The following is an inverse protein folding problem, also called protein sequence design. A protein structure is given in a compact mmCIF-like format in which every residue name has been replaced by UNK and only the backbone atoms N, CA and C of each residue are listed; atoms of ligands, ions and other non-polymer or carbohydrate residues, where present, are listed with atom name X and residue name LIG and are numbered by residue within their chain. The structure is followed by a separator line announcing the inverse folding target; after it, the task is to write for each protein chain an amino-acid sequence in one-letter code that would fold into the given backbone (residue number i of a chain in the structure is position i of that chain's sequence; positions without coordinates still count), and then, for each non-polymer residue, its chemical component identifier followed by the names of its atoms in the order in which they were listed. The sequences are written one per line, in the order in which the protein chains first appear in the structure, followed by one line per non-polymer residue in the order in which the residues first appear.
data_IF_410385925632
#
_entry.id   IF_410385925632
#
_cell.length_a   1.000
_cell.length_b   1.000
_cell.length_c   1.000
_cell.angle_alpha   90.00
_cell.angle_beta   90.00
_cell.angle_gamma   90.00
#
_symmetry.space_group_name_H-M   'P 1'
#
loop_
_entity.id
_entity.type
_entity.pdbx_description
1 polymer ?
#
# COMPACT_ATOMS: atom_id res chain seq x y z
N UNK A 1 -32.79 18.60 -44.47
CA UNK A 1 -31.52 17.89 -44.32
C UNK A 1 -31.88 17.30 -42.88
N UNK A 2 -31.33 15.72 -42.57
CA UNK A 2 -31.50 15.22 -41.45
C UNK A 2 -30.06 16.00 -40.33
N UNK A 3 -31.29 16.27 -38.96
CA UNK A 3 -30.22 17.07 -38.52
C UNK A 3 -29.11 16.13 -37.22
N UNK A 4 -28.54 15.27 -38.06
CA UNK A 4 -27.97 13.77 -37.82
C UNK A 4 -26.43 14.22 -37.52
N UNK A 5 -25.85 14.72 -36.18
CA UNK A 5 -24.34 14.46 -36.04
C UNK A 5 -23.62 13.31 -35.71
N UNK A 6 -22.39 13.61 -35.79
CA UNK A 6 -21.85 12.07 -35.24
C UNK A 6 -21.53 12.16 -33.67
N UNK A 7 -22.48 12.30 -33.05
CA UNK A 7 -22.80 12.64 -31.30
C UNK A 7 -23.69 11.39 -31.40
N UNK A 8 -24.61 11.46 -32.40
CA UNK A 8 -25.61 10.85 -32.43
C UNK A 8 -25.59 9.24 -32.63
N UNK A 9 -24.41 8.64 -33.32
CA UNK A 9 -23.95 7.83 -32.87
C UNK A 9 -22.93 7.37 -31.61
N UNK A 10 -22.56 8.30 -31.04
CA UNK A 10 -22.10 7.78 -29.40
C UNK A 10 -23.25 7.75 -28.47
N UNK A 11 -24.41 8.52 -28.89
CA UNK A 11 -25.86 8.35 -27.75
C UNK A 11 -26.96 6.92 -28.02
N UNK A 12 -26.08 6.04 -29.54
CA UNK A 12 -26.95 5.33 -29.88
C UNK A 12 -27.56 4.12 -29.07
N UNK A 13 -28.59 4.18 -28.73
CA UNK A 13 -29.13 3.09 -27.57
C UNK A 13 -30.12 1.93 -28.41
N UNK A 14 -30.24 2.03 -29.42
CA UNK A 14 -30.80 1.23 -30.23
C UNK A 14 -30.41 0.62 -31.75
N UNK A 15 -30.68 -0.87 -31.78
CA UNK A 15 -29.61 -0.80 -33.64
C UNK A 15 -30.38 -0.10 -34.74
N UNK A 16 -31.75 0.54 -34.06
CA UNK A 16 -32.55 1.85 -35.43
C UNK A 16 -31.59 2.97 -35.35
N UNK A 17 -30.96 3.61 -33.86
CA UNK A 17 -30.10 4.88 -34.10
C UNK A 17 -29.06 4.37 -35.01
N UNK A 18 -28.00 3.41 -34.79
CA UNK A 18 -27.31 3.54 -35.22
C UNK A 18 -27.51 3.19 -36.93
N UNK A 19 -28.22 2.30 -37.31
CA UNK A 19 -28.73 2.31 -39.09
C UNK A 19 -29.17 3.66 -39.14
N UNK A 20 -29.61 4.64 -38.83
CA UNK A 20 -30.37 5.87 -39.55
C UNK A 20 -28.72 6.96 -38.85
N UNK A 21 -28.04 6.56 -38.40
CA UNK A 21 -26.60 7.67 -38.02
C UNK A 21 -25.99 7.18 -39.58
N UNK A 22 -25.73 5.44 -40.20
CA UNK A 22 -25.32 4.93 -40.91
C UNK A 22 -25.56 5.96 -42.34
N UNK A 23 -27.13 5.69 -42.53
CA UNK A 23 -27.75 6.26 -43.38
C UNK A 23 -27.84 7.55 -43.76
N UNK A 24 -27.76 8.80 -42.59
CA UNK A 24 -27.47 9.35 -42.79
C UNK A 24 -25.76 10.10 -43.34
N UNK A 25 -24.99 8.87 -43.27
CA UNK A 25 -23.86 9.26 -43.97
C UNK A 25 -22.40 9.17 -42.58
N UNK A 26 -22.82 8.81 -41.53
CA UNK A 26 -21.67 9.11 -40.48
C UNK A 26 -20.98 7.73 -40.64
N UNK A 27 -19.64 8.32 -40.41
CA UNK A 27 -18.32 7.16 -40.76
C UNK A 27 -18.97 6.18 -38.99
N UNK A 28 -19.24 4.98 -39.68
CA UNK A 28 -18.78 4.22 -37.84
C UNK A 28 -17.79 4.09 -37.41
N UNK A 29 -16.68 4.71 -37.27
CA UNK A 29 -15.83 4.43 -37.13
C UNK A 29 -15.21 5.94 -36.60
N UNK A 30 -15.97 7.09 -36.45
CA UNK A 30 -15.82 8.60 -36.35
C UNK A 30 -15.19 8.40 -34.88
N UNK A 31 -14.38 9.44 -34.36
CA UNK A 31 -13.84 9.57 -33.43
C UNK A 31 -14.44 10.58 -32.14
N UNK A 32 -14.47 10.57 -31.08
CA UNK A 32 -14.73 11.79 -30.39
C UNK A 32 -13.54 12.75 -30.15
N UNK A 33 -13.40 13.65 -29.22
CA UNK A 33 -12.34 14.44 -28.71
C UNK A 33 -11.04 13.96 -28.08
N UNK A 34 -11.46 12.36 -28.05
CA UNK A 34 -10.61 11.47 -26.94
C UNK A 34 -10.40 10.89 -27.58
N UNK A 35 -10.57 10.54 -28.78
CA UNK A 35 -10.01 9.77 -30.03
C UNK A 35 -10.90 8.36 -30.02
N UNK A 36 -11.86 8.03 -28.75
CA UNK A 36 -12.89 6.99 -28.93
C UNK A 36 -14.02 6.81 -29.66
N UNK A 37 -14.16 5.61 -30.62
CA UNK A 37 -15.36 5.16 -31.26
C UNK A 37 -16.70 5.11 -30.68
N UNK A 38 -17.20 4.99 -31.13
CA UNK A 38 -18.82 4.81 -30.57
C UNK A 38 -18.85 3.49 -29.67
N UNK A 39 -18.08 2.16 -29.58
CA UNK A 39 -17.82 1.28 -28.73
C UNK A 39 -17.91 2.24 -26.98
N UNK A 40 -16.80 2.68 -26.88
CA UNK A 40 -16.29 3.04 -25.56
C UNK A 40 -17.45 3.77 -24.61
N UNK A 41 -18.44 4.32 -25.32
CA UNK A 41 -19.73 4.61 -24.28
C UNK A 41 -20.88 3.87 -24.31
N UNK A 42 -20.90 2.56 -25.41
CA UNK A 42 -22.26 2.26 -25.42
C UNK A 42 -22.30 0.97 -24.57
N UNK A 43 -23.17 1.07 -23.88
CA UNK A 43 -23.69 0.21 -23.07
C UNK A 43 -25.40 -0.49 -23.38
N UNK A 44 -25.85 -0.09 -24.25
CA UNK A 44 -26.87 -0.72 -24.79
C UNK A 44 -26.20 -1.96 -26.02
N UNK A 45 -26.71 -2.92 -25.32
CA UNK A 45 -26.49 -4.20 -26.63
C UNK A 45 -27.37 -4.27 -27.61
N UNK A 46 -28.49 -3.30 -28.26
CA UNK A 46 -28.49 -3.37 -29.65
C UNK A 46 -27.79 -2.23 -30.39
N UNK A 47 -27.65 -1.51 -29.72
CA UNK A 47 -27.12 -0.43 -30.33
C UNK A 47 -25.05 -1.42 -30.48
N UNK A 48 -24.86 -1.89 -29.47
CA UNK A 48 -23.31 -2.56 -29.65
C UNK A 48 -23.22 -3.56 -30.48
N UNK A 49 -24.72 -4.14 -30.52
CA UNK A 49 -24.33 -5.36 -31.92
C UNK A 49 -24.69 -5.07 -32.99
N UNK A 50 -25.54 -3.81 -33.46
CA UNK A 50 -25.20 -3.53 -34.65
C UNK A 50 -24.38 -2.23 -34.85
N UNK A 51 -23.26 -1.86 -34.40
CA UNK A 51 -21.90 -1.37 -34.21
C UNK A 51 -21.07 -2.01 -34.64
N UNK A 52 -20.80 -3.37 -34.07
CA UNK A 52 -20.31 -4.80 -34.40
C UNK A 52 -20.20 -4.91 -35.96
N UNK A 53 -21.49 -5.38 -36.07
CA UNK A 53 -22.38 -5.88 -37.24
C UNK A 53 -22.04 -4.67 -38.51
N UNK A 54 -21.67 -3.59 -38.40
CA UNK A 54 -21.66 -2.78 -38.89
C UNK A 54 -20.27 -2.54 -39.35
N UNK A 55 -18.97 -2.93 -38.66
CA UNK A 55 -17.58 -3.08 -39.18
C UNK A 55 -17.16 -2.08 -38.21
N UNK A 56 -17.34 -1.62 -37.37
CA UNK A 56 -16.61 -0.79 -36.25
C UNK A 56 -15.24 -1.17 -35.63
N UNK A 57 -14.41 -0.44 -36.14
CA UNK A 57 -12.81 -0.94 -35.28
C UNK A 57 -12.57 -1.29 -33.34
N UNK A 58 -13.24 -2.06 -33.62
CA UNK A 58 -13.31 -3.10 -32.20
C UNK A 58 -12.18 -3.06 -31.27
N UNK A 59 -11.30 -2.95 -31.96
CA UNK A 59 -9.52 -2.59 -31.10
C UNK A 59 -9.24 -1.37 -31.50
N UNK A 60 -10.03 -0.69 -31.95
CA UNK A 60 -9.05 0.81 -31.66
C UNK A 60 -9.22 1.42 -30.58
N UNK A 61 -8.01 2.14 -30.32
CA UNK A 61 -7.82 3.06 -28.82
C UNK A 61 -7.90 4.40 -28.67
N UNK A 62 -8.11 4.75 -27.39
CA UNK A 62 -8.03 5.91 -27.25
C UNK A 62 -6.92 6.79 -27.24
N UNK A 63 -6.46 8.24 -27.18
CA UNK A 63 -5.42 8.87 -26.97
C UNK A 63 -4.74 8.32 -25.63
N UNK A 64 -5.05 7.48 -24.76
CA UNK A 64 -4.64 7.04 -23.95
C UNK A 64 -4.03 5.53 -23.96
N UNK A 65 -4.33 5.09 -25.23
CA UNK A 65 -4.19 3.75 -25.69
C UNK A 65 -5.13 2.48 -24.97
N UNK A 66 -5.93 3.07 -24.05
CA UNK A 66 -6.57 1.68 -24.10
C UNK A 66 -7.99 1.59 -24.96
N UNK A 67 -8.35 0.22 -24.95
CA UNK A 67 -9.05 -0.07 -25.91
C UNK A 67 -11.09 -0.23 -25.36
N UNK A 68 -12.15 -0.12 -25.71
CA UNK A 68 -13.41 -0.53 -25.45
C UNK A 68 -13.24 -0.83 -24.11
N UNK A 69 -12.18 -2.54 -23.47
CA UNK A 69 -12.38 -3.16 -22.09
C UNK A 69 -12.44 -1.83 -21.05
N UNK A 70 -11.58 -1.31 -21.11
CA UNK A 70 -10.82 -0.48 -20.18
C UNK A 70 -11.85 0.65 -19.59
N UNK A 71 -13.25 0.78 -20.43
CA UNK A 71 -14.34 1.76 -19.63
C UNK A 71 -15.85 1.12 -19.10
N UNK A 72 -15.58 -0.06 -19.55
CA UNK A 72 -16.53 -0.70 -18.65
C UNK A 72 -17.28 -0.78 -17.68
N UNK A 73 -18.95 -0.55 -17.32
CA UNK A 73 -19.41 -0.72 -15.72
C UNK A 73 -20.37 -1.97 -16.55
N UNK A 74 -21.05 -2.49 -17.14
CA UNK A 74 -22.20 -3.26 -17.33
C UNK A 74 -20.97 -5.16 -17.80
N UNK A 75 -21.34 -5.62 -17.08
CA UNK A 75 -21.00 -7.03 -17.16
C UNK A 75 -21.55 -7.95 -18.50
N UNK A 76 -22.57 -7.36 -19.13
CA UNK A 76 -23.47 -7.86 -20.15
C UNK A 76 -23.12 -7.35 -21.52
N UNK A 77 -22.63 -6.01 -21.32
CA UNK A 77 -21.35 -5.18 -22.82
C UNK A 77 -20.41 -5.61 -23.04
N UNK A 78 -19.49 -6.07 -21.54
CA UNK A 78 -18.00 -6.55 -21.53
C UNK A 78 -18.44 -7.91 -22.18
N UNK A 79 -19.07 -8.57 -21.28
CA UNK A 79 -19.00 -10.22 -21.96
C UNK A 79 -19.70 -10.66 -23.81
N UNK A 80 -20.29 -9.61 -24.34
CA UNK A 80 -20.58 -9.00 -25.76
C UNK A 80 -19.21 -8.95 -26.48
N UNK A 81 -18.30 -7.85 -26.01
CA UNK A 81 -17.50 -7.36 -26.51
C UNK A 81 -15.93 -8.62 -26.85
N UNK A 82 -16.03 -9.18 -25.35
CA UNK A 82 -15.42 -10.29 -25.40
C UNK A 82 -15.64 -11.63 -26.50
N UNK A 83 -16.80 -11.82 -26.74
CA UNK A 83 -17.71 -12.79 -27.42
C UNK A 83 -17.26 -12.12 -28.78
N UNK A 84 -17.40 -11.06 -29.11
CA UNK A 84 -16.56 -10.41 -30.50
C UNK A 84 -15.14 -10.45 -30.83
N UNK A 85 -14.62 -10.82 -30.20
CA UNK A 85 -13.05 -10.95 -30.37
C UNK A 85 -12.16 -9.77 -30.08
N UNK A 86 -12.73 -8.88 -29.04
CA UNK A 86 -11.96 -7.54 -28.77
C UNK A 86 -10.80 -7.91 -28.09
N UNK A 87 -9.44 -7.40 -28.39
CA UNK A 87 -8.54 -8.06 -27.47
C UNK A 87 -8.12 -7.95 -26.23
N UNK A 88 -8.68 -8.63 -25.06
CA UNK A 88 -8.59 -8.69 -23.69
C UNK A 88 -7.54 -8.91 -23.32
N UNK A 89 -5.89 -9.03 -24.28
CA UNK A 89 -4.49 -8.99 -23.74
C UNK A 89 -3.76 -7.43 -23.49
N UNK A 90 -4.76 -6.56 -24.38
CA UNK A 90 -4.05 -5.18 -24.73
C UNK A 90 -4.17 -4.23 -23.06
N UNK A 91 -2.95 -3.75 -23.75
CA UNK A 91 -1.88 -3.19 -22.69
C UNK A 91 -2.10 -1.32 -23.21
N UNK A 92 -2.54 -0.41 -22.43
CA UNK A 92 -2.63 1.11 -22.37
C UNK A 92 -0.99 1.61 -22.46
N UNK A 93 -1.08 2.96 -22.91
CA UNK A 93 0.20 3.11 -22.98
C UNK A 93 0.91 3.80 -21.55
N UNK A 94 0.38 3.29 -20.55
CA UNK A 94 1.09 3.05 -19.12
C UNK A 94 1.33 1.59 -19.15
N UNK A 95 1.47 0.83 -19.93
CA UNK A 95 1.26 -1.05 -19.53
C UNK A 95 0.33 -1.57 -18.77
N UNK A 96 -0.56 -0.67 -18.42
CA UNK A 96 -1.90 -1.26 -17.67
C UNK A 96 -2.66 -1.83 -18.54
N UNK A 97 -3.42 -3.31 -18.07
CA UNK A 97 -4.31 -4.18 -18.80
C UNK A 97 -5.31 -3.65 -18.42
N UNK A 98 -6.61 -4.13 -18.88
CA UNK A 98 -8.02 -3.59 -18.36
C UNK A 98 -8.22 -4.18 -16.92
N UNK A 99 -7.54 -5.17 -16.14
CA UNK A 99 -8.20 -5.17 -15.37
C UNK A 99 -7.65 -4.85 -14.43
N UNK A 100 -6.08 -3.95 -14.48
CA UNK A 100 -5.79 -2.50 -13.99
C UNK A 100 -7.33 -2.08 -13.40
N UNK A 101 -8.42 -1.25 -14.41
CA UNK A 101 -9.09 -0.56 -14.34
C UNK A 101 -10.00 -1.02 -13.41
N UNK A 102 -10.65 -2.54 -13.87
CA UNK A 102 -11.33 -3.17 -13.81
C UNK A 102 -12.09 -3.93 -11.90
N UNK A 103 -10.77 -3.45 -11.18
CA UNK A 103 -10.37 -4.37 -10.14
C UNK A 103 -11.37 -3.81 -8.95
N UNK A 104 -12.17 -2.97 -8.92
CA UNK A 104 -13.06 -3.02 -8.32
C UNK A 104 -14.89 -3.93 -8.23
N UNK A 105 -14.47 -3.66 -9.83
CA UNK A 105 -15.78 -4.31 -10.61
C UNK A 105 -15.76 -6.22 -10.38
N UNK A 106 -16.11 -6.64 -9.30
CA UNK A 106 -15.74 -8.21 -9.33
C UNK A 106 -16.45 -8.84 -10.34
N UNK A 107 -17.52 -8.65 -10.47
CA UNK A 107 -18.45 -9.59 -11.82
C UNK A 107 -17.89 -8.99 -13.14
N UNK A 108 -17.21 -7.76 -13.42
CA UNK A 108 -16.62 -7.61 -14.66
C UNK A 108 -15.41 -7.71 -14.63
N UNK A 109 -14.23 -7.99 -13.56
CA UNK A 109 -13.23 -8.39 -13.34
C UNK A 109 -13.25 -9.93 -13.47
N UNK A 110 -14.09 -10.81 -13.02
CA UNK A 110 -14.22 -12.36 -13.34
C UNK A 110 -14.57 -12.53 -14.54
N UNK A 111 -15.27 -11.52 -15.81
CA UNK A 111 -15.28 -11.61 -17.06
C UNK A 111 -14.03 -11.91 -17.78
N UNK A 112 -13.56 -11.18 -17.09
CA UNK A 112 -11.75 -10.54 -17.87
C UNK A 112 -10.96 -12.00 -17.44
N UNK A 113 -10.60 -12.39 -16.29
CA UNK A 113 -10.15 -13.33 -15.83
C UNK A 113 -10.55 -15.06 -16.83
N UNK A 114 -11.92 -14.87 -17.08
CA UNK A 114 -12.42 -16.30 -17.84
C UNK A 114 -12.25 -15.98 -18.98
N UNK A 115 -12.12 -15.02 -19.75
CA UNK A 115 -11.59 -14.23 -21.41
C UNK A 115 -10.15 -14.69 -21.13
N UNK A 116 -9.23 -15.31 -20.15
CA UNK A 116 -7.75 -15.26 -19.98
C UNK A 116 -7.09 -14.00 -19.97
N UNK A 117 -7.51 -12.92 -19.20
CA UNK A 117 -6.84 -11.39 -19.04
C UNK A 117 -5.46 -12.11 -17.43
N UNK A 118 -4.41 -11.92 -17.58
CA UNK A 118 -3.71 -11.90 -17.18
C UNK A 118 -3.20 -11.34 -15.95
N UNK A 119 -3.90 -11.73 -14.59
CA UNK A 119 -3.84 -11.59 -12.98
C UNK A 119 -2.74 -10.75 -12.73
N UNK A 120 -1.53 -11.66 -13.22
CA UNK A 120 -0.35 -11.02 -12.46
C UNK A 120 0.48 -9.90 -13.86
N UNK A 121 -0.42 -9.32 -14.33
CA UNK A 121 -0.21 -8.44 -15.61
C UNK A 121 0.70 -7.20 -14.60
N UNK A 122 1.85 -6.59 -15.60
CA UNK A 122 2.30 -5.14 -14.47
C UNK A 122 2.28 -4.16 -15.86
N UNK A 123 2.27 -3.13 -14.69
CA UNK A 123 2.18 -2.03 -15.74
C UNK A 123 3.76 -1.26 -16.15
N UNK A 124 4.07 -0.22 -16.66
CA UNK A 124 4.78 0.35 -17.22
C UNK A 124 6.27 0.95 -15.89
N UNK A 125 5.57 0.42 -14.39
CA UNK A 125 6.17 0.96 -13.43
C UNK A 125 6.44 -0.75 -12.23
N UNK A 126 6.22 -1.59 -13.50
CA UNK A 126 6.75 -2.95 -12.96
C UNK A 126 5.58 -2.78 -11.98
N UNK A 127 4.13 -2.03 -11.56
CA UNK A 127 3.35 -2.44 -10.81
C UNK A 127 2.21 -3.76 -10.83
N UNK A 128 1.64 -4.40 -10.22
CA UNK A 128 0.33 -5.39 -10.19
C UNK A 128 -0.81 -4.19 -10.13
N UNK A 129 -2.02 -4.98 -9.82
CA UNK A 129 -3.24 -4.44 -10.22
C UNK A 129 -3.47 -4.07 -7.94
N UNK A 130 -2.67 -4.67 -7.42
CA UNK A 130 -2.46 -4.64 -6.07
C UNK A 130 -1.82 -3.40 -5.77
N UNK A 131 -1.65 -2.47 -6.20
CA UNK A 131 -0.94 -1.05 -5.72
C UNK A 131 -1.83 -0.23 -5.47
N UNK A 132 -2.46 -0.33 -6.42
CA UNK A 132 -3.85 0.99 -5.95
C UNK A 132 -5.50 0.30 -5.49
N UNK A 133 -5.20 -0.57 -4.63
CA UNK A 133 -6.26 -1.32 -4.00
C UNK A 133 -5.98 -0.95 -2.57
N UNK A 134 -7.23 -0.12 -2.30
CA UNK A 134 -6.67 0.56 -0.62
C UNK A 134 -8.10 0.47 0.33
N UNK A 135 -8.92 -0.77 -0.75
CA UNK A 135 -10.15 -1.35 -0.23
C UNK A 135 -9.72 -2.49 0.27
N UNK A 136 -10.51 -2.81 1.61
CA UNK A 136 -10.00 -4.02 2.18
C UNK A 136 -10.48 -5.50 1.82
N UNK A 137 -12.09 -5.59 0.94
CA UNK A 137 -12.21 -6.66 1.11
C UNK A 137 -12.20 -7.08 -0.37
N UNK A 138 -12.29 -5.96 -1.17
CA UNK A 138 -11.50 -5.70 -2.66
C UNK A 138 -9.70 -6.45 -2.38
N UNK A 139 -8.94 -6.32 -2.02
CA UNK A 139 -7.47 -6.58 -1.97
C UNK A 139 -7.55 -8.26 -1.45
N UNK A 140 -8.13 -8.58 -0.35
CA UNK A 140 -8.58 -9.83 0.00
C UNK A 140 -8.60 -10.79 -0.54
N UNK A 141 -9.87 -10.47 -1.79
CA UNK A 141 -10.12 -10.59 -2.85
C UNK A 141 -9.59 -11.33 -3.77
N UNK A 142 -8.43 -10.19 -4.34
CA UNK A 142 -7.46 -10.74 -5.51
C UNK A 142 -6.29 -11.31 -4.42
N UNK A 143 -6.01 -11.19 -3.33
CA UNK A 143 -4.78 -11.72 -2.83
C UNK A 143 -5.69 -13.52 -2.80
N UNK A 144 -7.13 -13.51 -2.67
CA UNK A 144 -7.20 -14.71 -2.20
C UNK A 144 -7.61 -15.21 -4.09
N UNK A 145 -7.40 -14.61 -4.96
CA UNK A 145 -7.07 -15.36 -6.74
C UNK A 145 -5.87 -15.38 -6.89
N UNK A 146 -5.05 -15.26 -5.89
CA UNK A 146 -3.48 -15.27 -6.23
C UNK A 146 -2.75 -14.69 -6.74
N UNK A 147 -3.23 -13.18 -6.90
CA UNK A 147 -2.10 -12.20 -6.45
C UNK A 147 -0.93 -11.72 -5.65
N UNK A 148 0.62 -11.84 -5.93
CA UNK A 148 1.06 -11.59 -5.00
C UNK A 148 1.46 -10.50 -4.08
N UNK A 149 1.30 -10.61 -3.36
CA UNK A 149 1.41 -9.65 -2.31
C UNK A 149 3.00 -8.82 -1.97
N UNK A 150 4.03 -10.07 -2.32
CA UNK A 150 5.29 -9.69 -2.21
C UNK A 150 5.94 -9.69 -3.68
N UNK A 151 5.18 -9.21 -4.97
CA UNK A 151 5.38 -8.56 -5.96
C UNK A 151 6.41 -7.37 -5.74
N UNK A 152 7.54 -6.38 -6.47
CA UNK A 152 8.41 -5.80 -6.53
C UNK A 152 8.60 -4.71 -7.53
N UNK A 153 7.90 -3.72 -7.54
CA UNK A 153 7.94 -3.10 -8.90
C UNK A 153 9.53 -2.75 -9.20
N UNK A 154 9.44 -1.75 -10.03
CA UNK A 154 10.68 -1.60 -10.99
C UNK A 154 11.70 -0.89 -9.60
N UNK A 155 10.91 0.12 -8.89
CA UNK A 155 11.60 0.79 -7.50
C UNK A 155 12.45 -0.42 -6.71
N UNK A 156 11.80 -1.41 -6.61
CA UNK A 156 11.85 -2.65 -5.38
C UNK A 156 10.91 -2.28 -4.08
N UNK A 157 9.94 -1.67 -4.23
CA UNK A 157 8.67 -1.29 -3.65
C UNK A 157 7.98 -2.55 -3.43
N UNK A 158 7.62 -3.30 -2.65
CA UNK A 158 6.51 -4.00 -2.53
C UNK A 158 4.84 -3.91 -2.32
N UNK A 159 4.30 -3.79 -2.30
CA UNK A 159 2.83 -3.96 -2.15
C UNK A 159 2.21 -3.68 -1.11
N UNK A 160 3.04 -4.01 -0.46
CA UNK A 160 2.59 -3.69 1.08
C UNK A 160 3.74 -2.76 1.98
N UNK A 161 4.92 -2.44 1.40
CA UNK A 161 6.10 -1.59 2.31
C UNK A 161 5.13 -0.33 2.50
N UNK A 162 4.98 -0.50 3.79
CA UNK A 162 5.01 1.15 4.34
C UNK A 162 5.89 1.80 4.22
N UNK A 163 4.92 3.21 4.01
CA UNK A 163 4.80 4.34 3.27
C UNK A 163 5.61 5.31 4.20
N UNK A 164 6.48 6.12 3.18
CA UNK A 164 7.85 6.84 4.06
C UNK A 164 6.78 8.22 4.56
N UNK A 165 6.23 8.70 3.56
CA UNK A 165 5.67 10.47 3.80
C UNK A 165 4.33 9.86 4.55
N UNK A 166 3.64 11.54 3.99
CA UNK A 166 2.49 12.06 4.98
C UNK A 166 1.00 10.99 4.39
N UNK A 167 1.02 9.93 3.48
CA UNK A 167 0.13 9.09 3.24
C UNK A 167 -0.63 8.34 4.40
N UNK A 168 -0.99 8.83 5.38
CA UNK A 168 -1.36 8.28 6.75
C UNK A 168 -2.34 7.21 6.65
N UNK A 169 -3.38 7.66 5.28
CA UNK A 169 -4.08 6.50 5.04
C UNK A 169 -3.58 5.62 4.18
N UNK A 170 -2.71 5.43 3.52
CA UNK A 170 -2.01 4.50 2.95
C UNK A 170 -1.39 2.82 4.21
N UNK A 171 -0.71 3.72 5.08
CA UNK A 171 0.07 3.52 6.20
C UNK A 171 -0.64 2.31 6.93
N UNK A 172 -2.04 2.70 7.45
CA UNK A 172 -2.85 2.09 8.26
C UNK A 172 -3.63 0.83 7.35
N UNK A 173 -4.01 1.17 6.26
CA UNK A 173 -4.57 0.25 5.38
C UNK A 173 -3.20 -0.63 4.74
N UNK A 174 -1.96 -0.39 4.56
CA UNK A 174 -1.14 -1.53 4.75
C UNK A 174 -0.61 -2.25 6.01
N UNK A 175 -1.02 -1.53 7.27
CA UNK A 175 -0.84 -2.63 8.48
C UNK A 175 -1.87 -3.38 8.57
N UNK A 176 -2.95 -2.93 8.65
CA UNK A 176 -4.11 -4.08 8.55
C UNK A 176 -4.34 -4.85 7.36
N UNK A 177 -4.10 -4.84 6.26
CA UNK A 177 -3.37 -5.78 5.22
C UNK A 177 -2.42 -7.13 5.32
N UNK A 178 -1.20 -6.23 6.18
CA UNK A 178 -0.19 -7.07 6.65
C UNK A 178 -0.51 -7.77 7.93
N UNK A 179 -1.63 -7.44 8.89
CA UNK A 179 -1.90 -8.01 10.34
C UNK A 179 -2.87 -9.05 9.33
N UNK A 180 -3.56 -9.52 8.14
CA UNK A 180 -4.73 -10.27 7.24
C UNK A 180 -3.74 -11.35 6.62
N UNK A 181 -2.98 -11.07 6.16
CA UNK A 181 -1.99 -11.85 5.27
C UNK A 181 -0.50 -12.25 5.88
N UNK A 182 0.02 -12.15 7.04
CA UNK A 182 1.04 -12.38 7.65
C UNK A 182 1.76 -13.25 7.32
N UNK A 183 0.62 -14.23 6.92
CA UNK A 183 1.33 -16.09 6.43
C UNK A 183 1.78 -16.30 5.28
N UNK A 184 1.51 -14.99 4.36
CA UNK A 184 1.56 -14.48 3.04
C UNK A 184 3.00 -13.62 2.33
N UNK A 185 3.36 -12.69 4.06
CA UNK A 185 4.35 -12.04 3.35
C UNK A 185 5.53 -13.70 3.35
N UNK A 186 6.77 -12.63 2.34
CA UNK A 186 8.09 -13.55 2.20
C UNK A 186 9.36 -13.12 3.25
N UNK A 187 10.47 -13.38 3.17
CA UNK A 187 11.34 -12.92 4.44
C UNK A 187 11.65 -11.83 4.21
N UNK A 188 11.67 -10.94 3.68
CA UNK A 188 11.89 -9.13 3.27
C UNK A 188 11.62 -9.02 4.88
N UNK A 189 12.49 -8.06 5.55
CA UNK A 189 12.27 -7.35 6.71
C UNK A 189 10.94 -6.33 6.78
N UNK A 190 10.10 -6.08 7.03
CA UNK A 190 9.18 -5.45 7.36
C UNK A 190 9.79 -3.86 8.04
N UNK A 191 9.66 -3.14 7.05
CA UNK A 191 10.54 -1.77 7.78
C UNK A 191 9.69 -0.85 7.98
N UNK A 192 9.73 -0.23 9.20
CA UNK A 192 8.77 0.75 10.10
C UNK A 192 10.27 1.94 10.15
N UNK A 193 9.19 2.77 9.15
CA UNK A 193 10.10 4.33 9.13
C UNK A 193 9.22 5.13 10.57
N UNK A 194 7.63 4.83 10.68
CA UNK A 194 6.84 5.12 11.20
C UNK A 194 6.46 4.41 12.00
N UNK A 195 6.18 4.65 13.76
CA UNK A 195 5.43 3.50 14.83
C UNK A 195 4.45 4.23 15.09
N UNK A 196 2.77 3.35 14.65
CA UNK A 196 1.79 3.92 15.81
C UNK A 196 1.49 3.66 16.29
N UNK A 197 0.56 3.42 17.24
CA UNK A 197 -0.15 2.75 18.58
C UNK A 197 -0.94 1.34 17.48
N UNK A 198 -1.50 1.45 16.41
CA UNK A 198 -2.03 0.49 15.56
C UNK A 198 -0.64 -0.59 14.69
N UNK A 199 0.53 -0.26 14.98
CA UNK A 199 1.49 -0.77 14.61
C UNK A 199 1.81 -1.52 15.72
N UNK A 200 1.51 -1.80 16.58
CA UNK A 200 2.08 -2.68 18.15
C UNK A 200 1.41 -4.16 17.97
N UNK A 201 -0.02 -4.05 17.57
CA UNK A 201 -0.36 -5.47 17.22
C UNK A 201 0.28 -6.33 16.02
N UNK A 202 0.59 -5.65 15.39
CA UNK A 202 1.36 -6.25 13.84
C UNK A 202 2.61 -6.31 14.37
N UNK A 203 3.55 -5.57 14.90
CA UNK A 203 4.95 -5.92 15.48
C UNK A 203 4.59 -6.75 16.29
N UNK A 204 3.77 -7.24 17.36
CA UNK A 204 3.73 -8.57 17.84
C UNK A 204 3.15 -9.43 17.20
N UNK A 205 2.49 -9.66 16.29
CA UNK A 205 2.13 -10.77 14.96
C UNK A 205 3.19 -11.21 14.77
N UNK A 206 3.84 -10.18 13.83
CA UNK A 206 5.29 -11.01 13.06
C UNK A 206 6.07 -11.10 14.03
N UNK A 207 6.43 -10.53 15.29
CA UNK A 207 7.34 -11.12 16.15
C UNK A 207 6.89 -12.50 16.70
N UNK A 208 5.40 -13.06 17.08
CA UNK A 208 5.46 -14.32 17.14
C UNK A 208 5.13 -15.22 15.79
N UNK A 209 5.16 -14.88 14.52
CA UNK A 209 5.22 -15.43 13.50
C UNK A 209 6.81 -15.78 12.76
N UNK A 210 7.72 -15.07 13.92
CA UNK A 210 9.46 -15.28 13.30
C UNK A 210 9.68 -14.48 12.47
N UNK A 211 9.20 -13.37 12.34
CA UNK A 211 9.28 -12.45 10.59
C UNK A 211 9.96 -11.29 11.21
N UNK A 212 10.81 -11.43 10.03
CA UNK A 212 12.25 -9.95 10.45
C UNK A 212 11.20 -9.06 10.38
N UNK A 213 11.52 -7.72 12.03
CA UNK A 213 10.86 -6.95 11.82
C UNK A 213 12.35 -5.45 11.79
N UNK A 214 12.26 -4.31 11.07
CA UNK A 214 13.30 -3.43 11.25
C UNK A 214 12.60 -2.22 11.18
N UNK A 215 13.04 -1.57 12.47
CA UNK A 215 13.22 -0.07 12.82
C UNK A 215 13.76 0.70 12.36
N UNK A 216 14.14 1.88 11.42
CA UNK A 216 14.63 2.42 11.03
C UNK A 216 15.32 3.41 11.96
N UNK A 217 16.69 3.74 11.74
CA UNK A 217 17.40 4.44 12.81
C UNK A 217 16.72 5.89 12.67
N UNK A 218 16.36 6.55 12.04
CA UNK A 218 15.45 7.46 12.23
C UNK A 218 13.76 6.94 12.21
N UNK A 219 13.50 7.07 13.30
CA UNK A 219 11.62 6.78 13.58
C UNK A 219 10.86 7.63 13.72
N UNK A 220 9.84 7.99 13.07
CA UNK A 220 8.81 9.00 13.37
C UNK A 220 7.85 8.31 14.60
N UNK A 221 6.77 8.73 15.14
CA UNK A 221 5.60 7.97 16.01
C UNK A 221 4.66 9.48 16.36
N UNK A 222 3.76 9.23 16.50
CA UNK A 222 2.57 10.24 17.37
C UNK A 222 1.80 9.45 18.75
N UNK A 223 2.70 9.66 19.67
CA UNK A 223 1.94 9.52 20.88
C UNK A 223 2.38 10.84 21.87
N UNK A 224 1.29 10.67 22.89
CA UNK A 224 1.17 11.27 24.14
C UNK A 224 2.54 10.77 24.82
N UNK A 225 2.85 11.84 25.34
CA UNK A 225 4.21 11.94 26.24
C UNK A 225 4.11 10.63 27.59
N UNK A 226 2.77 10.86 27.72
CA UNK A 226 2.48 10.07 28.96
C UNK A 226 2.06 8.41 28.50
N UNK A 227 2.04 8.32 27.80
CA UNK A 227 1.94 6.78 27.06
C UNK A 227 3.05 6.68 26.87
N UNK A 228 4.48 7.42 26.24
CA UNK A 228 5.55 6.56 25.91
C UNK A 228 6.14 5.54 26.65
N UNK A 229 6.12 5.65 27.86
CA UNK A 229 7.36 4.30 28.50
C UNK A 229 6.10 3.08 28.82
N UNK A 230 4.73 3.35 28.32
CA UNK A 230 4.23 1.80 28.20
C UNK A 230 4.14 1.69 27.13
N UNK A 231 4.24 2.08 25.93
CA UNK A 231 4.62 2.01 24.31
C UNK A 231 5.73 1.31 24.58
N UNK A 232 7.19 1.79 25.09
CA UNK A 232 8.31 1.43 24.57
C UNK A 232 8.42 0.20 25.19
N UNK A 233 8.09 0.28 26.62
CA UNK A 233 8.04 -1.13 27.39
C UNK A 233 7.40 -2.28 26.43
N UNK A 234 6.41 -2.26 25.59
CA UNK A 234 5.40 -3.31 25.10
C UNK A 234 6.32 -3.58 23.93
N UNK A 235 6.89 -2.23 23.01
CA UNK A 235 7.60 -2.69 21.97
C UNK A 235 8.77 -3.34 21.85
N UNK A 236 9.92 -2.92 22.95
CA UNK A 236 11.01 -3.92 22.87
C UNK A 236 11.02 -5.16 23.84
N UNK A 237 9.79 -6.08 23.48
CA UNK A 237 9.46 -7.31 23.60
C UNK A 237 9.54 -7.56 22.62
N UNK A 238 9.28 -7.15 21.33
CA UNK A 238 9.16 -7.53 20.71
C UNK A 238 10.30 -7.72 19.42
N UNK A 239 11.11 -6.40 19.18
CA UNK A 239 12.06 -5.99 18.31
C UNK A 239 13.24 -5.10 19.54
N UNK A 240 14.58 -5.24 18.75
CA UNK A 240 15.77 -4.47 19.54
C UNK A 240 15.19 -3.02 18.94
N UNK A 241 15.47 -2.07 19.99
CA UNK A 241 15.43 -0.56 19.79
C UNK A 241 16.25 0.28 19.95
N UNK A 242 17.45 -0.20 20.52
CA UNK A 242 18.63 0.19 20.91
C UNK A 242 19.72 1.19 19.95
N UNK A 243 19.13 1.30 18.50
CA UNK A 243 19.73 1.84 18.11
C UNK A 243 18.52 3.21 17.18
N UNK A 244 17.93 2.92 17.48
CA UNK A 244 16.50 3.89 16.88
C UNK A 244 16.81 5.35 17.83
N UNK A 245 16.91 6.10 16.69
CA UNK A 245 15.94 7.71 17.20
C UNK A 245 14.66 7.53 17.16
N UNK A 246 13.82 8.46 17.82
CA UNK A 246 12.68 8.42 17.62
C UNK A 246 12.17 9.80 17.59
N UNK A 247 11.79 10.31 16.71
CA UNK A 247 10.95 11.90 16.52
C UNK A 247 9.22 11.91 15.93
N UNK A 248 9.04 13.21 17.29
CA UNK A 248 7.66 13.74 16.65
C UNK A 248 6.95 13.73 14.86
N UNK A 249 6.30 12.84 14.36
CA UNK A 249 5.83 12.86 13.49
C UNK A 249 5.70 14.66 12.90
N UNK A 250 4.96 15.07 13.93
CA UNK A 250 4.41 16.47 13.70
C UNK A 250 5.18 17.49 13.46
N UNK A 251 6.17 17.31 13.64
CA UNK A 251 7.38 18.73 13.92
C UNK A 251 9.09 18.04 13.87
N UNK A 252 9.05 17.09 13.58
CA UNK A 252 10.10 16.20 13.22
C UNK A 252 11.80 16.45 14.69
N UNK A 253 10.83 16.80 15.35
CA UNK A 253 11.63 16.79 16.72
C UNK A 253 11.93 15.37 17.69
N UNK A 254 12.97 14.93 17.89
CA UNK A 254 13.67 14.29 18.80
C UNK A 254 13.08 13.94 20.10
N UNK A 255 12.35 12.71 20.28
CA UNK A 255 12.01 12.79 22.15
C UNK A 255 12.70 13.13 22.96
N UNK A 256 14.25 13.46 22.93
CA UNK A 256 15.35 14.04 23.94
C UNK A 256 14.77 15.39 24.06
N UNK A 257 14.48 16.25 22.91
CA UNK A 257 14.18 17.56 23.15
C UNK A 257 13.24 17.89 24.26
N UNK A 258 11.53 17.60 23.99
CA UNK A 258 10.21 18.08 24.36
C UNK A 258 10.39 17.26 25.16
N UNK A 259 10.61 16.26 26.02
CA UNK A 259 10.53 15.34 27.06
C UNK A 259 11.19 15.70 28.16
N UNK A 260 10.31 15.63 29.61
CA UNK A 260 10.97 16.34 31.12
C UNK A 260 12.03 15.32 31.54
N UNK A 261 13.04 15.88 31.72
CA UNK A 261 14.12 15.25 32.27
C UNK A 261 14.19 13.65 32.96
N UNK A 262 13.21 13.22 33.87
CA UNK A 262 13.11 11.94 34.49
C UNK A 262 12.22 11.03 33.21
N UNK A 263 11.91 11.64 32.03
CA UNK A 263 11.54 10.55 31.07
C UNK A 263 12.61 10.56 29.94
N UNK A 264 13.43 11.50 30.22
CA UNK A 264 14.96 11.46 29.69
C UNK A 264 15.66 10.25 30.09
N UNK A 265 15.97 10.36 31.50
CA UNK A 265 16.38 9.46 32.61
C UNK A 265 15.97 7.95 32.24
N UNK A 266 14.73 7.89 32.57
CA UNK A 266 14.16 6.74 31.77
C UNK A 266 13.96 5.81 29.90
N UNK A 267 14.37 6.85 29.57
CA UNK A 267 15.01 6.38 27.94
C UNK A 267 16.13 6.16 27.91
N UNK A 268 17.07 6.50 28.64
CA UNK A 268 18.76 6.34 28.55
C UNK A 268 18.96 4.79 30.00
N UNK A 269 18.25 5.01 30.77
CA UNK A 269 17.09 3.83 31.25
C UNK A 269 17.37 2.78 30.81
N UNK A 270 16.42 2.25 30.47
CA UNK A 270 15.86 1.38 29.35
C UNK A 270 16.77 0.88 27.94
N UNK A 271 17.40 1.68 27.59
CA UNK A 271 18.55 1.42 26.47
C UNK A 271 17.74 2.05 25.27
N UNK A 272 17.15 2.84 25.09
CA UNK A 272 16.45 3.68 24.04
C UNK A 272 17.60 4.37 24.32
N UNK A 273 18.19 5.01 22.23
CA UNK A 273 19.04 5.85 22.33
C UNK A 273 18.49 7.59 22.28
N UNK A 274 19.63 8.62 22.91
CA UNK A 274 19.27 9.71 22.99
C UNK A 274 20.37 10.27 22.32
N UNK A 275 20.94 10.86 21.46
CA UNK A 275 22.32 11.06 21.37
C UNK A 275 22.87 12.59 22.45
N UNK A 276 24.23 12.65 22.23
CA UNK A 276 24.91 13.38 22.93
C UNK A 276 24.60 14.88 22.43
N UNK A 277 24.20 15.04 20.99
CA UNK A 277 24.37 16.63 21.10
C UNK A 277 22.86 17.09 21.47
N UNK A 278 21.45 15.84 20.86
CA UNK A 278 20.14 16.17 21.40
C UNK A 278 20.45 17.02 23.08
N UNK A 279 21.07 15.94 23.56
CA UNK A 279 20.54 16.33 25.46
C UNK A 279 21.72 17.34 25.63
N UNK A 280 22.44 17.97 25.31
CA UNK A 280 23.57 19.19 24.98
C UNK A 280 22.82 20.37 24.83
N UNK A 281 21.58 20.37 24.03
CA UNK A 281 21.24 21.28 23.73
C UNK A 281 19.94 21.56 24.99
N UNK A 282 19.33 20.64 25.58
CA UNK A 282 18.94 20.97 27.33
C UNK A 282 19.16 21.81 27.89
N UNK A 283 18.29 22.80 28.53
CA UNK A 283 19.07 23.49 29.90
C UNK A 283 18.69 23.05 30.69
N UNK A 284 18.73 21.62 30.84
CA UNK A 284 18.92 20.46 31.79
C UNK A 284 20.21 19.36 31.44
N UNK A 285 20.98 20.06 30.65
CA UNK A 285 21.91 18.48 29.67
C UNK A 285 23.11 18.03 31.06
N UNK A 286 23.62 19.17 32.39
CA UNK A 286 24.43 18.90 33.33
C UNK A 286 23.85 17.98 34.33
N UNK A 287 22.60 17.65 34.68
CA UNK A 287 21.65 16.79 35.40
C UNK A 287 22.03 15.36 34.80
N UNK A 288 21.24 15.50 33.59
CA UNK A 288 21.43 14.09 32.44
C UNK A 288 22.47 13.52 32.38
N UNK A 289 24.27 14.26 31.92
CA UNK A 289 25.58 14.01 31.91
C UNK A 289 26.39 13.45 33.06
N UNK A 290 25.43 13.60 34.31
CA UNK A 290 25.60 13.94 35.66
C UNK A 290 24.77 12.29 36.09
N UNK A 291 23.81 12.01 35.74
CA UNK A 291 22.80 11.04 35.62
C UNK A 291 23.68 9.28 34.66
N UNK A 292 24.26 9.82 33.20
CA UNK A 292 24.63 8.80 32.99
C UNK A 292 25.94 8.61 33.17
N UNK A 293 27.34 9.19 33.34
CA UNK A 293 28.34 8.98 34.42
C UNK A 293 27.72 8.32 35.65
N UNK A 294 26.69 9.05 36.50
CA UNK A 294 26.98 7.91 37.92
C UNK A 294 26.09 6.60 37.38
N UNK A 295 25.44 6.37 36.09
CA UNK A 295 25.22 4.88 35.80
C UNK A 295 26.48 4.21 35.13
N UNK A 296 27.23 4.67 34.88
CA UNK A 296 28.12 4.08 33.60
C UNK A 296 29.45 3.66 34.85
N UNK A 297 29.36 4.55 35.93
CA UNK A 297 30.31 4.08 37.08
C UNK A 297 29.54 2.52 37.92
N UNK A 298 28.30 2.52 37.56
CA UNK A 298 27.52 1.51 38.48
C UNK A 298 27.53 0.55 37.68
N UNK A 299 27.54 0.32 36.36
CA UNK A 299 27.58 -0.88 35.53
C UNK A 299 28.70 -1.55 35.30
N UNK A 300 30.01 -0.72 35.52
CA UNK A 300 31.44 -0.96 35.59
C UNK A 300 31.85 -1.34 37.07
N UNK A 301 31.16 -0.93 38.04
CA UNK A 301 31.35 -1.69 39.26
C UNK A 301 30.98 -2.85 39.33
N UNK A 302 29.36 -3.09 38.71
CA UNK A 302 29.09 -4.53 38.30
C UNK A 302 29.78 -5.55 38.22
N UNK A 303 30.84 -5.08 36.97
CA UNK A 303 31.21 -6.04 35.99
C UNK A 303 32.99 -6.18 37.01
N UNK A 304 33.39 -5.66 37.56
CA UNK A 304 34.16 -5.34 38.73
C UNK A 304 34.33 -6.66 39.66
N UNK A 305 32.86 -6.52 40.41
CA UNK A 305 32.60 -7.92 41.38
C UNK A 305 32.31 -9.28 40.33
N UNK A 306 33.39 -10.03 41.27
CA UNK A 306 33.13 -11.94 41.45
C UNK A 306 32.08 -11.92 41.88
N UNK A 307 31.48 -12.84 40.93
CA UNK A 307 30.37 -13.87 42.13
C UNK A 307 31.43 -14.06 43.26
N UNK A 308 30.77 -13.94 43.85
CA UNK A 308 31.23 -14.35 45.26
C UNK A 308 30.55 -15.34 45.59
N UNK A 309 30.94 -17.01 45.70
CA UNK A 309 30.06 -18.00 45.74
C UNK A 309 30.44 -18.02 47.44
N UNK A 310 29.23 -17.56 48.01
CA UNK A 310 28.61 -17.71 49.53
C UNK A 310 28.64 -19.20 50.01
N UNK A 311 30.35 -19.74 50.70
CA UNK A 311 30.20 -20.82 51.04
C UNK A 311 28.98 -21.42 52.09
N UNK A 312 28.25 -22.59 52.30
CA UNK A 312 27.33 -22.79 52.71
C UNK A 312 27.32 -22.75 54.40
N UNK A 313 26.51 -21.95 54.85
CA UNK A 313 26.58 -21.44 55.91
C UNK A 313 26.68 -22.89 56.90
N UNK A 314 27.34 -23.48 57.63
CA UNK A 314 27.53 -24.52 58.63
C UNK A 314 26.32 -24.38 59.69
N UNK A 315 25.07 -25.26 59.51
CA UNK A 315 24.08 -25.24 60.42
C UNK A 315 24.92 -25.62 61.77
N UNK A 316 24.78 -24.92 62.98
CA UNK A 316 25.59 -25.30 64.06
C UNK A 316 24.06 -26.89 64.36
N UNK A 317 24.76 -27.51 64.69
CA UNK A 317 24.11 -28.89 65.54
C UNK A 317 23.80 -27.96 67.04
#
# INVERSE_FOLDING_TARGET
MSNYTEDNLFDSISKKDVQNCIAAGIDINTLNEHGENALFGCDSIGALKAMIEAGIALNHTDCYGNNALFSRKSPRALGLLIKSGINVHHKNNKGLSCLHWQHYDIDCAELLINAGVDIHSTDNEGQTLLYNLHDHDVFDYWVNKGCDINHRDYNGKAVLDLPTDDEWWIYDFSINALKRHVDRIDSTPVLFKHISTEALPLIALLHEKGRNILIAEHCTFALYVKNMKSFFTSLKKYTDISHVQFYNCYHDRHIGVYTGIETVKWFIRNGIRVDDDILRQRADSDKIFDYISGREKKDFLKIMKPEITHAPKRKRM
#
